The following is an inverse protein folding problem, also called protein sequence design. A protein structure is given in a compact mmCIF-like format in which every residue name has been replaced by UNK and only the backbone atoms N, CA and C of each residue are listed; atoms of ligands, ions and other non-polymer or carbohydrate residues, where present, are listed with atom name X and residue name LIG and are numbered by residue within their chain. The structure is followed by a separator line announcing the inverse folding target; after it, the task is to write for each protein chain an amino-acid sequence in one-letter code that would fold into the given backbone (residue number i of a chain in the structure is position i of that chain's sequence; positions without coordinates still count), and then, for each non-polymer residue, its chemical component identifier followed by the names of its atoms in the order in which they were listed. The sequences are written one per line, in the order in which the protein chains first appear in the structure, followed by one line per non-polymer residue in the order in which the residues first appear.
data_IF_267560328957
#
_entry.id   IF_267560328957
#
_cell.length_a   1.000
_cell.length_b   1.000
_cell.length_c   1.000
_cell.angle_alpha   90.00
_cell.angle_beta   90.00
_cell.angle_gamma   90.00
#
_symmetry.space_group_name_H-M   'P 1'
#
loop_
_entity.id
_entity.type
_entity.pdbx_description
1 polymer ?
#
# COMPACT_ATOMS: atom_id res chain seq x y z
N UNK A 1 -11.48 8.94 10.17
CA UNK A 1 -12.17 8.16 11.62
C UNK A 1 -13.65 8.19 11.48
N UNK A 2 -13.96 9.02 12.02
CA UNK A 2 -16.01 9.03 12.00
C UNK A 2 -16.70 8.17 11.03
N UNK A 3 -16.19 7.87 10.08
CA UNK A 3 -17.29 6.99 9.13
C UNK A 3 -16.94 5.95 9.59
N UNK A 4 -16.27 5.54 10.40
CA UNK A 4 -15.44 3.84 10.81
C UNK A 4 -16.09 3.55 12.38
N UNK A 5 -15.90 4.79 13.00
CA UNK A 5 -16.39 4.43 14.16
C UNK A 5 -18.28 4.61 13.79
N UNK A 6 -18.82 5.13 13.30
CA UNK A 6 -20.07 5.82 12.63
C UNK A 6 -20.45 4.00 12.15
N UNK A 7 -19.82 3.07 11.95
CA UNK A 7 -19.81 2.14 11.14
C UNK A 7 -18.63 1.07 10.96
N UNK A 8 -18.51 0.14 12.16
CA UNK A 8 -17.30 -0.32 12.67
C UNK A 8 -17.07 -1.44 12.26
N UNK A 9 -18.63 -2.31 11.60
CA UNK A 9 -19.04 -3.80 11.66
C UNK A 9 -17.89 -4.53 10.79
N UNK A 10 -17.74 -3.96 9.58
CA UNK A 10 -16.48 -4.34 8.84
C UNK A 10 -15.05 -4.29 9.24
N UNK A 11 -14.57 -3.19 9.87
CA UNK A 11 -13.67 -3.01 10.33
C UNK A 11 -13.04 -3.83 11.27
N UNK A 12 -14.10 -4.18 12.50
CA UNK A 12 -13.72 -4.73 13.94
C UNK A 12 -13.90 -6.29 13.69
N UNK A 13 -15.07 -7.02 12.19
CA UNK A 13 -14.72 -8.09 11.82
C UNK A 13 -13.51 -8.39 11.27
N UNK A 14 -13.24 -7.62 10.32
CA UNK A 14 -12.26 -7.94 9.51
C UNK A 14 -10.45 -7.57 9.93
N UNK A 15 -10.26 -6.96 10.24
CA UNK A 15 -8.85 -6.13 10.90
C UNK A 15 -9.01 -6.29 12.22
N UNK A 16 -10.10 -5.95 13.43
CA UNK A 16 -10.28 -5.76 14.73
C UNK A 16 -10.08 -4.12 15.25
N UNK A 17 -9.66 -4.00 16.30
CA UNK A 17 -10.12 -2.56 17.51
C UNK A 17 -8.81 -1.30 16.88
N UNK A 18 -7.87 -2.39 16.85
CA UNK A 18 -6.53 -0.99 15.73
C UNK A 18 -5.84 -1.39 15.08
N UNK A 19 -5.02 -0.64 14.28
CA UNK A 19 -4.06 -1.01 12.84
C UNK A 19 -2.66 -2.45 13.62
N UNK A 20 -2.48 -1.79 14.90
CA UNK A 20 -1.13 -3.01 15.21
C UNK A 20 -1.64 -3.93 15.92
N UNK A 21 -3.57 -4.72 15.79
CA UNK A 21 -3.79 -5.50 16.44
C UNK A 21 -4.78 -6.28 15.74
N UNK A 22 -4.10 -6.89 14.29
CA UNK A 22 -5.12 -7.58 13.34
C UNK A 22 -5.51 -8.66 13.95
N UNK A 23 -6.32 -8.69 14.87
CA UNK A 23 -7.28 -9.53 15.37
C UNK A 23 -8.25 -10.52 14.82
N UNK A 24 -8.80 -10.26 13.60
CA UNK A 24 -9.97 -10.53 13.39
C UNK A 24 -9.83 -11.52 12.07
N UNK A 25 -10.58 -11.43 10.97
CA UNK A 25 -10.64 -12.45 10.14
C UNK A 25 -9.60 -12.41 8.91
N UNK A 26 -8.80 -11.15 9.65
CA UNK A 26 -7.64 -11.45 7.80
C UNK A 26 -6.02 -11.61 8.94
N UNK A 27 -6.10 -11.73 9.78
CA UNK A 27 -5.27 -12.19 10.90
C UNK A 27 -4.08 -12.78 10.14
N UNK A 28 -4.48 -14.01 9.76
CA UNK A 28 -3.87 -15.28 8.88
C UNK A 28 -3.57 -14.71 7.22
N UNK A 29 -4.13 -13.89 6.62
CA UNK A 29 -3.89 -13.55 5.53
C UNK A 29 -2.82 -13.24 5.16
N UNK A 30 -2.33 -13.31 3.56
CA UNK A 30 -1.56 -13.53 2.75
C UNK A 30 -1.82 -13.46 1.41
N UNK A 31 -0.83 -12.32 0.59
CA UNK A 31 -1.02 -12.74 -0.77
C UNK A 31 0.31 -13.19 -1.51
N UNK A 32 1.37 -13.27 -0.84
CA UNK A 32 2.81 -13.54 -0.99
C UNK A 32 3.15 -14.79 -2.41
N UNK A 33 2.43 -15.78 -2.22
CA UNK A 33 2.27 -16.74 -2.83
C UNK A 33 1.87 -16.48 -4.56
N UNK A 34 0.79 -15.15 -4.24
CA UNK A 34 -0.25 -15.11 -5.71
C UNK A 34 0.37 -13.58 -6.66
N UNK A 35 1.67 -13.17 -5.67
CA UNK A 35 2.14 -11.45 -6.43
C UNK A 35 3.20 -12.51 -7.80
N UNK A 36 3.72 -13.18 -7.98
CA UNK A 36 4.20 -13.84 -9.31
C UNK A 36 2.86 -13.86 -10.55
N UNK A 37 1.63 -13.98 -10.59
CA UNK A 37 0.37 -13.78 -11.19
C UNK A 37 0.18 -12.21 -11.66
N UNK A 38 0.50 -11.01 -11.06
CA UNK A 38 0.84 -10.18 -11.32
C UNK A 38 1.39 -9.63 -12.90
N UNK A 39 1.02 -9.53 -13.87
CA UNK A 39 1.66 -9.37 -15.30
C UNK A 39 1.30 -7.93 -15.51
N UNK A 40 0.88 -7.09 -14.77
CA UNK A 40 1.07 -5.77 -15.04
C UNK A 40 2.24 -4.56 -14.32
N UNK A 41 2.39 -3.57 -14.62
CA UNK A 41 3.65 -2.80 -13.65
C UNK A 41 2.84 -2.20 -12.55
N UNK A 42 3.91 -2.56 -11.62
CA UNK A 42 3.19 -2.03 -10.24
C UNK A 42 4.27 -0.98 -9.64
N UNK A 43 3.66 -0.13 -9.23
CA UNK A 43 4.79 1.05 -7.94
C UNK A 43 4.00 0.34 -6.21
N UNK A 44 5.06 0.32 -5.67
CA UNK A 44 4.77 0.44 -4.22
C UNK A 44 5.67 1.35 -3.74
N UNK A 45 4.42 1.80 -2.75
CA UNK A 45 4.70 3.27 -2.04
C UNK A 45 4.59 2.98 -0.48
N UNK A 46 5.54 3.05 -0.06
CA UNK A 46 5.52 3.86 1.28
C UNK A 46 5.93 4.92 2.28
N UNK A 47 5.85 5.11 3.73
CA UNK A 47 6.33 6.00 4.32
C UNK A 47 7.70 5.62 4.99
N UNK A 48 8.65 6.58 5.23
CA UNK A 48 9.98 6.08 5.94
C UNK A 48 9.56 5.61 7.47
N UNK A 49 8.63 6.27 8.00
CA UNK A 49 8.10 5.80 9.10
C UNK A 49 6.69 5.39 9.87
N UNK A 50 6.49 4.34 8.43
CA UNK A 50 5.44 3.69 7.96
C UNK A 50 5.22 2.86 9.23
N UNK A 51 3.84 1.89 9.68
CA UNK A 51 3.38 0.94 10.14
C UNK A 51 3.88 -0.35 9.42
N UNK A 52 3.79 -0.33 7.69
CA UNK A 52 3.97 -0.54 6.62
C UNK A 52 5.43 -0.91 6.48
N UNK A 53 6.16 -1.46 7.32
CA UNK A 53 7.74 -1.65 7.35
C UNK A 53 8.26 -2.22 6.43
N UNK A 54 9.69 -2.14 6.00
CA UNK A 54 10.25 -2.80 4.24
C UNK A 54 10.12 -4.14 4.93
N UNK A 55 10.07 -5.02 5.71
CA UNK A 55 9.45 -6.17 5.95
C UNK A 55 8.09 -7.15 4.99
N UNK A 56 7.22 -5.91 5.46
CA UNK A 56 5.66 -6.05 4.99
C UNK A 56 5.97 -5.70 3.34
N UNK A 57 6.53 -5.17 2.97
CA UNK A 57 6.02 -5.08 1.75
C UNK A 57 7.52 -5.23 0.39
N UNK A 58 8.24 -5.86 1.23
CA UNK A 58 9.43 -6.51 0.38
C UNK A 58 9.12 -7.68 -0.70
N UNK A 59 8.53 -8.27 0.13
CA UNK A 59 7.30 -9.70 -1.15
C UNK A 59 6.80 -9.16 -2.16
N UNK A 60 6.83 -7.66 -2.21
CA UNK A 60 6.20 -7.34 -3.96
C UNK A 60 7.17 -7.22 -4.35
N UNK A 61 8.31 -6.12 -3.94
CA UNK A 61 9.59 -5.91 -4.49
C UNK A 61 10.29 -7.48 -5.37
N UNK A 62 10.20 -8.65 -4.64
CA UNK A 62 10.65 -9.77 -4.91
C UNK A 62 10.00 -10.46 -5.82
N UNK A 63 8.84 -11.03 -6.07
CA UNK A 63 7.68 -11.54 -6.56
C UNK A 63 6.77 -11.04 -7.78
N UNK A 64 6.71 -9.45 -7.43
CA UNK A 64 6.44 -9.07 -8.77
C UNK A 64 7.13 -8.62 -10.17
N UNK A 65 7.27 -9.36 -11.20
CA UNK A 65 7.84 -9.21 -12.32
C UNK A 65 8.23 -7.64 -12.72
N UNK A 66 7.29 -7.00 -13.04
CA UNK A 66 7.12 -5.36 -13.14
C UNK A 66 6.78 -4.35 -12.10
N UNK A 67 7.52 -4.51 -10.92
CA UNK A 67 7.64 -3.67 -10.42
C UNK A 67 8.52 -2.57 -9.94
N UNK A 68 8.62 -1.69 -9.19
CA UNK A 68 9.28 -0.85 -8.59
C UNK A 68 8.37 -0.16 -7.63
N UNK A 69 9.48 0.77 -6.40
CA UNK A 69 9.40 1.03 -5.30
C UNK A 69 9.54 2.49 -5.21
N UNK A 70 8.88 3.40 -4.24
CA UNK A 70 9.32 4.90 -3.83
C UNK A 70 8.82 4.83 -2.48
N UNK A 71 9.71 4.82 -1.48
CA UNK A 71 9.88 5.45 0.37
C UNK A 71 9.96 6.93 0.12
N UNK A 72 8.62 7.47 0.85
CA UNK A 72 8.79 9.10 0.83
C UNK A 72 9.52 9.50 2.48
N UNK A 73 11.01 10.29 2.36
CA UNK A 73 11.24 10.23 3.65
C UNK A 73 10.31 11.36 4.59
N UNK A 74 10.34 11.49 5.66
CA UNK A 74 9.52 11.98 6.72
C UNK A 74 8.32 11.61 6.56
N UNK A 75 7.67 10.85 6.19
CA UNK A 75 6.31 10.29 6.10
C UNK A 75 5.77 8.68 6.90
N UNK A 76 4.48 8.68 6.85
CA UNK A 76 4.47 7.82 7.43
C UNK A 76 3.05 7.16 6.70
N UNK A 77 2.54 6.09 7.18
CA UNK A 77 1.30 5.48 6.31
C UNK A 77 0.07 6.69 5.44
N UNK A 78 -0.20 7.39 6.19
CA UNK A 78 -1.15 8.65 5.06
C UNK A 78 -0.05 9.18 4.33
N UNK A 79 0.77 8.51 3.97
CA UNK A 79 1.66 9.88 3.11
C UNK A 79 1.19 10.78 2.38
N UNK A 80 0.11 10.28 1.13
CA UNK A 80 -1.03 11.41 0.80
C UNK A 80 -1.46 12.56 1.20
N UNK A 81 -1.34 12.55 2.88
CA UNK A 81 -2.00 13.65 3.28
C UNK A 81 -0.60 14.30 3.61
N UNK A 82 0.21 14.07 4.34
CA UNK A 82 1.52 14.36 5.10
C UNK A 82 2.50 14.99 3.91
N UNK A 83 2.52 14.58 2.25
CA UNK A 83 2.97 15.11 1.35
C UNK A 83 2.34 14.99 0.03
N UNK A 84 1.23 15.70 0.04
CA UNK A 84 0.40 15.59 -1.00
C UNK A 84 1.03 15.57 -2.40
N UNK A 85 1.61 16.78 -2.87
CA UNK A 85 2.33 17.36 -3.87
C UNK A 85 3.47 16.11 -4.37
N UNK A 86 3.93 15.70 -3.65
CA UNK A 86 5.07 14.77 -3.56
C UNK A 86 4.74 13.32 -4.25
N UNK A 87 3.68 12.77 -3.33
CA UNK A 87 2.91 11.95 -3.68
C UNK A 87 2.11 11.76 -4.82
N UNK A 88 1.42 13.14 -5.18
CA UNK A 88 0.75 13.09 -6.41
C UNK A 88 1.70 13.19 -7.69
N UNK A 89 2.91 13.93 -7.38
CA UNK A 89 3.84 13.62 -8.19
C UNK A 89 4.44 12.25 -8.63
N UNK A 90 4.89 11.09 -7.71
CA UNK A 90 5.56 10.26 -7.98
C UNK A 90 4.44 9.16 -8.60
N UNK A 91 2.82 9.28 -7.92
CA UNK A 91 1.73 8.89 -8.82
C UNK A 91 1.70 9.41 -10.41
N UNK A 92 1.38 10.59 -10.57
CA UNK A 92 1.90 10.91 -12.18
C UNK A 92 2.86 10.88 -12.80
N UNK A 93 4.12 10.51 -12.59
CA UNK A 93 4.69 10.37 -13.22
C UNK A 93 4.93 8.24 -13.83
N UNK A 94 4.39 8.00 -12.97
CA UNK A 94 4.39 6.53 -12.60
C UNK A 94 3.11 6.02 -13.53
N UNK A 95 1.77 6.78 -13.47
CA UNK A 95 0.97 6.40 -14.39
C UNK A 95 1.24 7.37 -16.26
N UNK A 96 1.70 8.29 -16.51
CA UNK A 96 2.17 9.00 -17.52
C UNK A 96 3.32 7.98 -18.29
N UNK A 97 3.90 7.40 -17.72
CA UNK A 97 4.75 6.30 -18.03
C UNK A 97 3.84 5.05 -18.84
N UNK A 98 2.86 4.77 -18.60
CA UNK A 98 1.98 3.67 -19.41
C UNK A 98 0.90 4.06 -19.80
N UNK A 99 0.57 5.52 -19.84
CA UNK A 99 -0.35 6.20 -20.16
C UNK A 99 0.02 6.28 -21.90
N UNK A 100 1.28 6.71 -21.75
CA UNK A 100 1.84 7.21 -23.42
C UNK A 100 1.98 5.93 -24.38
N UNK A 101 2.32 4.72 -23.45
CA UNK A 101 2.63 3.45 -24.00
C UNK A 101 1.62 2.78 -24.85
N UNK A 102 0.24 3.25 -24.60
CA UNK A 102 -1.13 3.04 -24.84
C UNK A 102 -1.47 3.64 -25.77
N UNK A 103 -1.04 4.22 -26.69
CA UNK A 103 -1.12 4.69 -27.43
C UNK A 103 -0.27 4.76 -28.82
#
# INVERSE_FOLDING_TARGET
MAQMEAEPTVYFTMNGPDEFRVVGTLRDWSIIERLPSINVPTLVIAGEFDEAIPDTWRPYLEKIPDVRSHVFDGTSHCTHLEKPEAFLSVVATFLAGYDAARN
#
